data_IF_998072725549
#
_entry.id   IF_998072725549
#
_cell.length_a   1.000
_cell.length_b   1.000
_cell.length_c   1.000
_cell.angle_alpha   90.00
_cell.angle_beta   90.00
_cell.angle_gamma   90.00
#
_symmetry.space_group_name_H-M   'P 1'
#
loop_
_entity.id
_entity.type
_entity.pdbx_description
1 polymer ?
#
# COMPACT_ATOMS: atom_id res chain seq x y z
N UNK A 1 20.06 10.51 4.36
CA UNK A 1 21.32 10.02 4.08
C UNK A 1 21.72 8.52 3.01
N UNK A 2 20.57 8.03 3.28
CA UNK A 2 20.55 6.85 1.79
C UNK A 2 20.14 7.70 0.74
N UNK A 3 19.66 8.63 0.52
CA UNK A 3 19.30 9.63 -0.90
C UNK A 3 20.34 9.85 -1.27
N UNK A 4 20.89 9.89 -0.29
CA UNK A 4 22.56 10.79 -0.62
C UNK A 4 23.86 10.51 -1.15
N UNK A 5 23.67 9.04 -0.59
CA UNK A 5 24.68 7.34 -0.76
C UNK A 5 24.36 7.35 -1.99
N UNK A 6 22.76 6.86 -2.89
CA UNK A 6 22.57 6.25 -3.26
C UNK A 6 23.12 7.18 -5.15
N UNK A 7 22.69 8.98 -4.77
CA UNK A 7 23.63 9.90 -5.68
C UNK A 7 24.71 9.96 -5.96
N UNK A 8 25.41 9.86 -4.93
CA UNK A 8 26.97 9.69 -4.54
C UNK A 8 27.86 8.42 -5.52
N UNK A 9 27.07 7.39 -5.55
CA UNK A 9 27.27 6.31 -6.30
C UNK A 9 26.45 6.51 -7.97
N UNK A 10 25.93 7.46 -8.39
CA UNK A 10 26.02 7.86 -9.35
C UNK A 10 24.40 7.14 -9.63
N UNK A 11 23.65 6.94 -9.11
CA UNK A 11 21.75 6.68 -9.03
C UNK A 11 21.26 8.29 -9.83
N UNK A 12 20.55 7.50 -11.03
CA UNK A 12 19.70 9.00 -11.42
C UNK A 12 18.47 8.84 -10.77
N UNK A 13 17.64 9.89 -11.17
CA UNK A 13 16.71 10.64 -10.59
C UNK A 13 15.31 9.18 -10.68
N UNK A 14 15.38 9.09 -11.86
CA UNK A 14 14.59 7.92 -12.29
C UNK A 14 14.84 6.80 -11.27
N UNK A 15 15.79 6.50 -11.14
CA UNK A 15 16.42 4.90 -10.50
C UNK A 15 15.80 5.58 -9.01
N UNK A 16 15.75 6.36 -8.45
CA UNK A 16 15.40 6.55 -6.83
C UNK A 16 14.09 6.61 -6.88
N UNK A 17 13.30 7.39 -7.92
CA UNK A 17 11.91 7.49 -7.80
C UNK A 17 11.36 5.90 -8.53
N UNK A 18 12.17 4.92 -9.04
CA UNK A 18 11.13 3.22 -9.10
C UNK A 18 11.44 2.63 -8.28
N UNK A 19 12.18 2.70 -7.50
CA UNK A 19 12.57 2.41 -6.09
C UNK A 19 11.32 2.40 -4.79
N UNK A 20 10.93 4.09 -4.80
CA UNK A 20 9.90 4.05 -3.76
C UNK A 20 9.13 3.74 -4.73
N UNK A 21 8.72 3.90 -5.54
CA UNK A 21 6.89 3.14 -6.58
C UNK A 21 6.72 1.79 -6.16
N UNK A 22 8.00 1.15 -6.63
CA UNK A 22 7.97 -0.35 -6.31
C UNK A 22 8.31 -0.93 -4.93
N UNK A 23 8.74 0.07 -3.95
CA UNK A 23 8.64 -0.94 -2.45
C UNK A 23 6.85 -0.17 -1.96
N UNK A 24 6.36 0.79 -2.31
CA UNK A 24 5.28 1.05 -2.41
C UNK A 24 3.83 0.08 -2.28
N UNK A 25 4.21 -0.05 -3.65
CA UNK A 25 2.84 -1.46 -4.12
C UNK A 25 3.64 -2.57 -3.89
N UNK A 26 4.91 -2.95 -3.61
CA UNK A 26 4.84 -4.18 -2.33
C UNK A 26 4.53 -3.75 -1.43
N UNK A 27 4.68 -3.29 -0.90
CA UNK A 27 4.29 -3.18 1.11
C UNK A 27 2.37 -2.96 0.77
N UNK A 28 1.95 -2.31 -0.37
CA UNK A 28 0.07 -2.87 -0.94
C UNK A 28 0.22 -3.82 -1.30
N UNK A 29 0.25 -4.39 -1.61
CA UNK A 29 -0.30 -6.24 -2.16
C UNK A 29 0.56 -6.49 -0.83
N UNK A 30 0.97 -6.49 -0.17
CA UNK A 30 1.28 -7.54 1.30
C UNK A 30 0.24 -7.33 2.31
N UNK A 31 0.24 -5.37 2.59
CA UNK A 31 -1.16 -5.15 2.99
C UNK A 31 -2.35 -5.95 2.32
N UNK A 32 -2.89 -5.82 0.90
CA UNK A 32 -3.81 -6.54 0.44
C UNK A 32 -4.40 -7.90 0.94
N UNK A 33 -3.39 -8.93 0.83
CA UNK A 33 -3.14 -10.13 1.34
C UNK A 33 -3.01 -10.38 2.84
N UNK A 34 -2.79 -9.67 3.73
CA UNK A 34 -3.09 -9.52 5.06
C UNK A 34 -4.79 -9.09 5.26
N UNK A 35 -5.09 -8.35 4.56
CA UNK A 35 -6.52 -7.67 4.74
C UNK A 35 -7.55 -8.62 3.94
N UNK A 36 -7.38 -9.65 3.31
CA UNK A 36 -7.60 -11.15 2.68
C UNK A 36 -8.11 -11.81 3.50
N UNK A 37 -7.07 -12.23 4.44
CA UNK A 37 -6.48 -13.76 5.26
C UNK A 37 -7.66 -13.00 6.54
N UNK A 38 -7.51 -11.50 7.21
CA UNK A 38 -8.37 -10.79 8.13
C UNK A 38 -10.04 -10.54 8.00
N UNK A 39 -9.79 -10.64 6.54
CA UNK A 39 -11.64 -10.06 6.13
C UNK A 39 -12.10 -11.12 6.07
N UNK A 40 -11.62 -12.56 6.12
CA UNK A 40 -12.65 -13.74 6.06
C UNK A 40 -12.91 -14.29 7.88
N UNK A 41 -12.37 -14.56 8.59
CA UNK A 41 -13.02 -14.54 9.77
C UNK A 41 -13.78 -13.43 10.60
N UNK A 42 -13.30 -12.23 10.05
CA UNK A 42 -14.36 -10.45 10.41
C UNK A 42 -15.90 -10.73 10.01
N UNK A 43 -15.92 -11.04 8.59
CA UNK A 43 -16.76 -11.08 8.19
C UNK A 43 -18.20 -12.22 8.04
N UNK A 44 -17.27 -13.26 8.62
CA UNK A 44 -18.29 -14.16 9.74
C UNK A 44 -18.69 -14.21 10.94
N UNK A 45 -17.61 -13.40 11.51
CA UNK A 45 -18.51 -12.81 12.88
C UNK A 45 -19.16 -11.78 12.56
N UNK A 46 -19.09 -10.76 11.91
CA UNK A 46 -20.35 -9.54 11.44
C UNK A 46 -21.54 -10.27 11.14
N UNK A 47 -21.38 -11.03 10.13
CA UNK A 47 -22.77 -11.68 9.34
C UNK A 47 -23.65 -12.52 11.01
N UNK A 48 -22.85 -13.15 11.47
CA UNK A 48 -23.33 -13.50 12.38
C UNK A 48 -23.83 -13.14 13.91
N UNK A 49 -23.16 -11.54 14.10
CA UNK A 49 -23.80 -10.75 14.92
C UNK A 49 -24.61 -9.64 14.43
N UNK A 50 -24.80 -9.38 13.05
CA UNK A 50 -25.51 -8.50 12.41
C UNK A 50 -27.09 -9.10 12.16
N UNK A 51 -26.87 -10.90 12.13
CA UNK A 51 -28.21 -11.95 11.19
C UNK A 51 -28.87 -12.34 12.71
N UNK A 52 -27.87 -11.91 13.68
CA UNK A 52 -28.77 -12.42 15.61
C UNK A 52 -29.62 -11.09 15.43
N UNK A 53 -28.64 -9.92 15.46
CA UNK A 53 -29.43 -8.78 15.91
C UNK A 53 -30.41 -8.81 15.09
N UNK A 54 -30.43 -8.86 13.56
CA UNK A 54 -31.68 -7.90 13.01
C UNK A 54 -32.46 -9.11 12.80
N UNK A 55 -32.40 -10.34 12.06
CA UNK A 55 -33.40 -11.15 11.73
C UNK A 55 -33.67 -12.41 12.44
N UNK A 56 -32.67 -12.54 13.63
CA UNK A 56 -32.66 -13.54 14.56
C UNK A 56 -32.51 -14.97 13.92
N UNK A 57 -31.91 -14.43 12.40
CA UNK A 57 -31.70 -15.52 11.12
C UNK A 57 -30.22 -15.38 11.75
N UNK A 58 -29.44 -16.56 11.17
CA UNK A 58 -28.18 -16.21 10.66
C UNK A 58 -27.82 -16.20 9.20
N UNK A 59 -27.30 -14.83 8.96
CA UNK A 59 -26.82 -14.52 7.09
C UNK A 59 -26.17 -15.59 7.05
N UNK A 60 -26.57 -16.03 5.87
CA UNK A 60 -25.43 -17.02 4.93
C UNK A 60 -24.68 -16.03 4.33
N UNK A 61 -23.36 -16.28 4.60
CA UNK A 61 -21.81 -15.38 4.33
C UNK A 61 -21.75 -15.92 2.79
N UNK A 62 -21.80 -15.23 1.78
CA UNK A 62 -21.06 -15.71 0.47
C UNK A 62 -20.31 -14.62 0.19
N UNK A 63 -18.73 -15.01 -0.22
CA UNK A 63 -17.67 -14.52 -0.34
C UNK A 63 -17.72 -14.66 -2.09
N UNK A 64 -17.73 -13.00 -2.42
CA UNK A 64 -18.16 -13.18 -3.94
C UNK A 64 -16.67 -12.56 -3.45
N UNK A 65 -15.58 -13.56 -4.96
CA UNK A 65 -13.98 -12.82 -5.62
C UNK A 65 -13.99 -11.58 -6.17
N UNK A 66 -15.17 -10.78 -7.01
CA UNK A 66 -14.94 -9.77 -7.38
C UNK A 66 -15.10 -8.65 -6.67
N UNK A 67 -15.31 -8.84 -5.45
CA UNK A 67 -14.85 -7.79 -4.29
C UNK A 67 -13.35 -7.77 -3.88
N UNK A 68 -12.71 -8.58 -3.49
CA UNK A 68 -11.09 -8.67 -3.30
C UNK A 68 -10.42 -7.85 -4.33
N UNK A 69 -10.91 -8.76 -5.76
CA UNK A 69 -10.01 -7.93 -6.80
C UNK A 69 -10.32 -6.88 -7.29
N UNK A 70 -11.75 -6.07 -7.15
CA UNK A 70 -11.49 -4.60 -7.34
C UNK A 70 -10.79 -3.45 -5.87
N UNK A 71 -10.83 -4.46 -4.97
CA UNK A 71 -10.40 -3.82 -3.65
C UNK A 71 -8.63 -3.95 -3.81
N UNK A 72 -8.03 -5.06 -4.30
CA UNK A 72 -6.78 -5.12 -5.14
C UNK A 72 -6.60 -3.91 -5.96
N UNK A 73 -6.87 -3.09 -6.93
CA UNK A 73 -6.69 -2.50 -8.06
C UNK A 73 -6.52 -1.09 -7.18
N UNK A 74 -7.91 -0.99 -6.41
CA UNK A 74 -8.01 0.82 -5.40
C UNK A 74 -6.29 0.23 -4.77
N UNK A 75 -6.08 -0.58 -3.68
CA UNK A 75 -5.16 -0.85 -3.10
C UNK A 75 -3.81 0.08 -3.75
N UNK A 76 -3.48 -1.12 -4.99
CA UNK A 76 -2.10 -0.91 -6.05
C UNK A 76 -2.01 0.65 -6.16
N UNK A 77 -3.39 1.32 -6.78
CA UNK A 77 -3.65 2.64 -7.47
C UNK A 77 -3.24 3.57 -5.90
N UNK A 78 -3.87 2.96 -5.02
CA UNK A 78 -3.29 4.38 -3.68
C UNK A 78 -1.95 4.36 -3.03
N UNK A 79 -1.61 3.25 -2.74
CA UNK A 79 -0.31 2.83 -2.84
C UNK A 79 0.67 3.64 -3.67
N UNK A 80 0.46 3.47 -5.39
CA UNK A 80 1.32 4.15 -6.23
C UNK A 80 0.91 5.69 -5.60
N UNK A 81 -0.16 6.26 -6.12
CA UNK A 81 -0.30 7.57 -5.73
C UNK A 81 0.46 8.20 -3.92
N UNK A 82 0.39 7.19 -3.63
CA UNK A 82 0.98 7.75 -1.55
C UNK A 82 2.32 7.14 -1.89
N UNK A 83 3.10 6.83 -2.55
CA UNK A 83 4.52 6.90 -3.10
C UNK A 83 5.22 7.66 -3.76
N UNK A 84 4.10 8.85 -4.88
CA UNK A 84 4.78 9.18 -5.94
C UNK A 84 5.06 10.92 -5.27
N UNK A 85 4.08 11.11 -4.12
CA UNK A 85 4.67 12.34 -3.41
C UNK A 85 5.95 11.81 -2.73
N UNK A 86 6.32 11.06 -1.94
CA UNK A 86 7.73 10.93 -1.39
C UNK A 86 8.62 10.59 -2.23
N UNK A 87 8.36 10.35 -3.07
CA UNK A 87 9.25 9.83 -4.80
C UNK A 87 9.61 11.13 -5.09
N UNK A 88 9.10 12.14 -5.59
CA UNK A 88 8.87 13.43 -6.02
C UNK A 88 9.98 14.06 -4.90
N UNK A 89 9.89 14.76 -3.58
CA UNK A 89 10.61 14.70 -2.72
C UNK A 89 12.16 14.48 -3.16
N UNK A 90 12.20 13.12 -2.89
CA UNK A 90 13.33 12.45 -2.96
C UNK A 90 14.04 12.39 -4.21
N UNK A 91 13.48 12.64 -5.39
CA UNK A 91 13.97 13.19 -6.95
C UNK A 91 14.45 14.78 -6.74
N UNK A 92 14.01 15.16 -5.70
CA UNK A 92 14.33 16.79 -6.25
C UNK A 92 14.95 17.22 -5.20
N UNK A 93 15.44 16.83 -3.91
CA UNK A 93 16.82 16.72 -2.82
C UNK A 93 17.93 16.68 -4.01
N UNK A 94 18.29 18.05 -4.02
CA UNK A 94 19.49 17.98 -4.94
C UNK A 94 20.70 17.91 -4.02
N UNK A 95 21.89 16.66 -4.73
CA UNK A 95 23.48 16.55 -4.01
C UNK A 95 23.79 18.09 -2.98
N UNK A 96 23.41 19.16 -3.43
CA UNK A 96 24.09 20.48 -3.62
C UNK A 96 23.60 20.52 -1.61
N UNK A 97 22.70 19.80 -1.32
CA UNK A 97 21.93 20.45 0.34
C UNK A 97 22.85 19.30 1.21
N UNK A 98 23.37 18.23 0.63
CA UNK A 98 23.75 17.47 1.75
C UNK A 98 25.36 17.57 1.76
N UNK A 99 26.42 18.56 1.16
CA UNK A 99 27.36 18.95 1.21
C UNK A 99 27.32 20.13 2.03
N UNK A 100 26.69 21.39 1.68
CA UNK A 100 26.57 22.59 2.80
C UNK A 100 25.98 22.53 3.92
N UNK A 101 25.98 21.16 4.90
CA UNK A 101 25.30 21.07 5.53
C UNK A 101 26.70 19.85 6.47
N UNK A 102 27.73 20.15 6.73
CA UNK A 102 28.32 19.86 7.27
C UNK A 102 28.16 20.88 8.79
#
# INVERSE_FOLDING_TARGET
REIGVMRAIGASTPAVLQIFLVEGVVIGVISWLGALIVSQPLSRVWGRVVGMTFAKLPLTYVFDLRAPLFWFLIVVVVSALASLLPARNAANLSVRETLAYE
#
